data_IF_268981965764
#
_entry.id   IF_268981965764
#
_cell.length_a   1.000
_cell.length_b   1.000
_cell.length_c   1.000
_cell.angle_alpha   90.00
_cell.angle_beta   90.00
_cell.angle_gamma   90.00
#
_symmetry.space_group_name_H-M   'P 1'
#
loop_
_entity.id
_entity.type
_entity.pdbx_description
1 polymer ?
#
# COMPACT_ATOMS: atom_id res chain seq x y z
N UNK A 1 46.28 -24.96 -32.29
CA UNK A 1 46.58 -24.41 -30.72
C UNK A 1 46.00 -23.34 -30.57
N UNK A 2 44.92 -23.09 -29.91
CA UNK A 2 44.19 -21.78 -29.10
C UNK A 2 44.48 -21.87 -28.19
N UNK A 3 45.78 -20.63 -27.81
CA UNK A 3 46.27 -20.38 -26.35
C UNK A 3 44.91 -18.94 -25.84
N UNK A 4 44.26 -19.69 -24.49
CA UNK A 4 43.69 -19.31 -24.41
C UNK A 4 44.14 -18.35 -22.84
N UNK A 5 44.15 -16.88 -23.15
CA UNK A 5 44.54 -16.27 -22.03
C UNK A 5 43.66 -16.31 -20.92
N UNK A 6 44.32 -16.47 -19.45
CA UNK A 6 42.89 -16.93 -18.20
C UNK A 6 42.89 -15.12 -18.00
N UNK A 7 43.64 -14.00 -18.25
CA UNK A 7 42.48 -13.06 -18.00
C UNK A 7 41.56 -12.56 -18.43
N UNK A 8 41.37 -13.38 -19.53
CA UNK A 8 39.75 -13.09 -20.26
C UNK A 8 38.81 -13.89 -19.71
N UNK A 9 38.96 -14.39 -18.79
CA UNK A 9 37.73 -15.67 -18.17
C UNK A 9 36.84 -14.65 -17.14
N UNK A 10 38.34 -14.22 -16.27
CA UNK A 10 38.04 -13.20 -14.89
C UNK A 10 36.85 -12.37 -14.82
N UNK A 11 36.78 -11.50 -16.14
CA UNK A 11 36.25 -10.46 -16.00
C UNK A 11 34.46 -10.70 -16.46
N UNK A 12 34.25 -12.02 -17.05
CA UNK A 12 33.02 -12.80 -17.35
C UNK A 12 32.12 -13.09 -15.93
N UNK A 13 33.21 -13.29 -15.01
CA UNK A 13 32.67 -14.31 -14.06
C UNK A 13 32.02 -12.81 -12.63
N UNK A 14 32.12 -11.84 -12.72
CA UNK A 14 31.55 -10.42 -12.35
C UNK A 14 30.05 -10.02 -12.34
N UNK A 15 29.81 -10.54 -13.44
CA UNK A 15 28.62 -9.98 -14.25
C UNK A 15 27.59 -11.32 -13.98
N UNK A 16 28.05 -12.28 -13.39
CA UNK A 16 27.07 -13.60 -12.90
C UNK A 16 26.90 -12.93 -11.54
N UNK A 17 27.42 -12.44 -11.27
CA UNK A 17 26.58 -12.27 -9.21
C UNK A 17 25.90 -11.71 -8.62
N UNK A 18 24.62 -12.19 -8.12
CA UNK A 18 23.54 -12.08 -8.13
C UNK A 18 23.57 -10.72 -7.33
N UNK A 19 22.80 -9.60 -7.49
CA UNK A 19 22.70 -8.51 -6.60
C UNK A 19 21.15 -8.83 -5.80
N UNK A 20 21.98 -9.03 -4.22
CA UNK A 20 20.94 -9.09 -3.72
C UNK A 20 20.85 -7.90 -2.93
N UNK A 21 19.72 -7.68 -3.90
CA UNK A 21 19.06 -6.35 -2.78
C UNK A 21 18.40 -6.47 -1.50
N UNK A 22 18.77 -6.36 -0.81
CA UNK A 22 18.16 -6.33 0.81
C UNK A 22 16.67 -5.53 0.92
N UNK A 23 15.95 -5.94 0.73
CA UNK A 23 14.45 -5.49 1.08
C UNK A 23 14.21 -4.05 1.83
N UNK A 24 13.97 -3.28 1.57
CA UNK A 24 14.20 -2.19 2.86
C UNK A 24 12.67 -2.27 2.98
N UNK A 25 12.51 -2.60 4.40
CA UNK A 25 11.42 -2.67 4.90
C UNK A 25 10.64 -1.67 5.34
N UNK A 26 9.56 -1.68 4.38
CA UNK A 26 8.67 -0.73 4.64
C UNK A 26 7.63 -0.74 5.14
N UNK A 27 7.18 -0.15 6.41
CA UNK A 27 5.98 -0.19 7.50
C UNK A 27 4.71 -0.31 7.01
N UNK A 28 3.70 -0.98 7.46
CA UNK A 28 2.12 -1.04 7.23
C UNK A 28 1.76 0.55 7.31
N UNK A 29 1.14 1.29 6.45
CA UNK A 29 0.26 2.47 6.73
C UNK A 29 -0.62 2.36 8.00
N UNK A 30 -0.18 3.44 9.04
CA UNK A 30 -1.24 3.35 10.47
C UNK A 30 -2.68 3.63 10.30
N UNK A 31 -3.28 3.18 11.32
CA UNK A 31 -4.73 3.54 11.21
C UNK A 31 -4.78 4.89 11.42
N UNK A 32 -4.03 5.82 11.67
CA UNK A 32 -4.33 7.37 11.64
C UNK A 32 -3.93 7.57 10.22
N UNK A 33 -2.77 7.47 9.09
CA UNK A 33 -3.27 7.40 7.79
C UNK A 33 -4.62 6.87 7.36
N UNK A 34 -4.72 6.37 7.52
CA UNK A 34 -6.11 5.34 7.19
C UNK A 34 -7.56 6.06 7.27
N UNK A 35 -7.56 6.82 8.36
CA UNK A 35 -8.35 7.80 9.22
C UNK A 35 -8.35 9.34 8.24
N UNK A 36 -7.31 9.46 8.09
CA UNK A 36 -7.01 10.65 7.48
C UNK A 36 -7.33 10.39 6.26
N UNK A 37 -6.97 9.55 5.14
CA UNK A 37 -7.78 9.61 3.70
C UNK A 37 -9.28 9.09 4.09
N UNK A 38 -9.82 8.76 5.23
CA UNK A 38 -11.73 8.51 4.98
C UNK A 38 -12.20 9.99 5.36
N UNK A 39 -11.38 10.83 6.58
CA UNK A 39 -11.90 12.52 6.41
C UNK A 39 -11.62 12.63 5.76
N UNK A 40 -10.55 13.26 4.74
CA UNK A 40 -10.45 14.14 3.86
C UNK A 40 -11.38 13.57 2.69
N UNK A 41 -11.72 12.33 2.54
CA UNK A 41 -12.68 11.40 1.54
C UNK A 41 -14.06 12.35 1.96
N UNK A 42 -14.34 12.12 2.85
CA UNK A 42 -15.92 12.97 3.67
C UNK A 42 -16.23 13.80 3.42
N UNK A 43 -14.58 15.04 3.88
CA UNK A 43 -14.95 16.46 3.54
C UNK A 43 -15.08 16.34 1.97
N UNK A 44 -14.58 15.63 0.82
CA UNK A 44 -14.84 15.88 -0.44
C UNK A 44 -16.44 15.72 -0.88
N UNK A 45 -16.88 14.39 -0.50
CA UNK A 45 -18.53 14.02 -0.35
C UNK A 45 -19.42 15.28 0.21
N UNK A 46 -18.74 15.86 1.35
CA UNK A 46 -19.81 16.91 1.76
C UNK A 46 -19.61 18.23 0.91
N UNK A 47 -18.49 18.39 0.51
CA UNK A 47 -17.91 20.10 0.85
C UNK A 47 -17.93 19.96 -1.09
N UNK A 48 -17.86 19.02 -1.96
CA UNK A 48 -17.51 19.21 -3.46
C UNK A 48 -16.76 20.18 -3.57
N UNK A 49 -15.44 20.47 -3.39
CA UNK A 49 -14.51 21.37 -3.52
C UNK A 49 -13.71 20.85 -4.02
N UNK A 50 -12.52 21.47 -5.01
CA UNK A 50 -11.45 21.12 -5.61
C UNK A 50 -10.16 20.97 -4.58
N UNK A 51 -10.48 21.67 -3.39
CA UNK A 51 -8.90 21.58 -2.61
C UNK A 51 -9.28 20.39 -1.55
N UNK A 52 -10.71 20.05 -1.41
CA UNK A 52 -11.07 18.90 -0.40
C UNK A 52 -11.47 17.51 -1.53
N UNK A 53 -11.40 17.19 -2.76
CA UNK A 53 -11.26 15.89 -3.12
C UNK A 53 -9.87 15.99 -3.48
N UNK A 54 -9.27 17.08 -4.45
CA UNK A 54 -7.70 16.90 -4.63
C UNK A 54 -6.70 16.11 -3.04
N UNK A 55 -7.51 16.45 -1.98
CA UNK A 55 -6.38 16.42 -0.52
C UNK A 55 -7.20 14.87 -0.73
N UNK A 56 -8.40 14.58 -0.80
CA UNK A 56 -8.63 12.88 -0.91
C UNK A 56 -7.73 12.25 -1.46
N UNK A 57 -7.65 12.80 -2.67
CA UNK A 57 -6.67 11.56 -3.84
C UNK A 57 -5.12 12.11 -3.31
N UNK A 58 -4.79 12.82 -3.34
CA UNK A 58 -3.30 12.75 -2.60
C UNK A 58 -2.86 12.05 -1.57
N UNK A 59 -3.75 12.36 -0.81
CA UNK A 59 -3.80 11.47 0.33
C UNK A 59 -3.48 9.45 0.09
N UNK A 60 -4.64 9.25 -0.95
CA UNK A 60 -4.49 8.18 -1.22
C UNK A 60 -3.37 7.45 -2.27
N UNK A 61 -3.03 8.47 -3.04
CA UNK A 61 -1.93 8.16 -4.03
C UNK A 61 -1.15 7.62 -3.57
N UNK A 62 -0.30 7.85 -2.86
CA UNK A 62 0.93 7.06 -2.76
C UNK A 62 0.97 5.48 -1.95
N UNK A 63 -0.40 5.11 -1.29
CA UNK A 63 -0.78 3.62 -0.95
C UNK A 63 -0.98 2.90 -2.10
N UNK A 64 -1.11 3.60 -3.13
CA UNK A 64 -1.40 2.88 -4.53
C UNK A 64 0.33 1.81 -5.17
N UNK A 65 1.41 2.60 -5.12
CA UNK A 65 2.47 1.66 -5.27
C UNK A 65 3.30 1.28 -4.09
N UNK A 66 2.61 0.97 -2.72
CA UNK A 66 2.86 0.30 -1.29
C UNK A 66 3.18 -1.16 -1.62
N UNK A 67 4.31 -1.55 -1.48
CA UNK A 67 4.87 -2.93 -2.21
C UNK A 67 4.04 -4.51 -1.01
N UNK A 68 3.75 -3.85 0.30
CA UNK A 68 3.11 -4.47 1.28
C UNK A 68 1.20 -4.47 1.52
N UNK A 69 0.50 -3.64 0.60
CA UNK A 69 -0.96 -3.46 0.42
C UNK A 69 -1.11 -4.31 -0.57
N UNK A 70 -2.36 -5.20 0.21
CA UNK A 70 -2.73 -6.11 -0.80
C UNK A 70 -3.55 -5.72 -2.23
N UNK A 71 -4.07 -6.22 -3.35
CA UNK A 71 -4.97 -5.22 -4.03
C UNK A 71 -5.82 -5.28 -4.04
N UNK A 72 -6.66 -5.90 -2.73
CA UNK A 72 -8.18 -5.21 -2.80
C UNK A 72 -8.22 -3.84 -2.23
N UNK A 73 -6.82 -3.49 -1.32
CA UNK A 73 -6.77 -2.65 -0.88
C UNK A 73 -6.45 -1.47 -1.62
N UNK A 74 -5.73 -1.91 -2.87
CA UNK A 74 -5.49 -0.89 -4.07
C UNK A 74 -6.09 -1.01 -4.96
N UNK A 75 -7.06 -1.99 -5.03
CA UNK A 75 -8.56 -1.50 -5.80
C UNK A 75 -9.42 -0.24 -5.17
N UNK A 76 -9.94 -0.59 -3.62
CA UNK A 76 -10.40 0.77 -3.06
C UNK A 76 -10.14 1.55 -3.18
N UNK A 77 -8.65 1.71 -3.06
CA UNK A 77 -7.67 3.14 -3.10
C UNK A 77 -8.28 4.11 -4.62
N UNK A 78 -7.85 3.00 -5.32
CA UNK A 78 -8.25 3.32 -6.81
C UNK A 78 -9.87 3.88 -6.97
N UNK A 79 -10.67 2.94 -6.58
CA UNK A 79 -12.06 3.66 -6.44
C UNK A 79 -12.62 4.89 -5.67
N UNK A 80 -11.68 4.89 -4.39
CA UNK A 80 -12.44 6.19 -3.64
C UNK A 80 -11.69 7.33 -4.60
N UNK A 81 -10.54 7.35 -5.19
CA UNK A 81 -9.94 8.67 -6.16
C UNK A 81 -10.22 8.95 -7.27
N UNK A 82 -11.37 7.52 -7.89
CA UNK A 82 -11.39 7.94 -9.52
C UNK A 82 -12.85 8.84 -8.72
N UNK A 83 -13.81 8.46 -7.81
CA UNK A 83 -15.06 9.24 -7.80
C UNK A 83 -14.71 10.21 -6.65
N UNK A 84 -13.91 10.44 -5.98
CA UNK A 84 -13.75 11.71 -5.17
C UNK A 84 -12.72 12.57 -6.24
N UNK A 85 -13.89 13.55 -7.32
CA UNK A 85 -13.48 14.35 -8.00
C UNK A 85 -14.98 15.55 -8.12
N UNK A 86 -14.62 16.49 -8.32
CA UNK A 86 -15.55 17.96 -7.80
C UNK A 86 -16.49 17.15 -9.28
N UNK A 87 -18.33 17.58 -9.22
CA UNK A 87 -18.78 17.20 -9.40
C UNK A 87 -19.89 18.64 -10.12
N UNK A 88 -20.75 18.82 -11.15
CA UNK A 88 -21.65 19.94 -11.18
C UNK A 88 -22.80 19.95 -10.07
N UNK A 89 -23.15 18.88 -9.65
CA UNK A 89 -23.88 18.70 -8.52
C UNK A 89 -23.28 17.63 -7.46
N UNK A 90 -23.23 18.26 -6.49
CA UNK A 90 -23.24 17.70 -5.10
C UNK A 90 -24.47 16.28 -4.68
N UNK A 91 -25.25 15.59 -5.41
CA UNK A 91 -26.18 14.62 -5.46
C UNK A 91 -25.80 13.94 -4.16
N UNK A 92 -26.66 12.86 -3.60
CA UNK A 92 -27.06 12.07 -2.70
C UNK A 92 -25.79 10.44 -3.40
N UNK A 93 -26.75 10.48 -4.50
CA UNK A 93 -25.54 9.45 -5.23
C UNK A 93 -24.10 9.37 -5.37
N UNK A 94 -23.45 10.92 -5.77
CA UNK A 94 -22.28 10.99 -5.20
C UNK A 94 -21.80 10.66 -4.36
N UNK A 95 -22.15 11.54 -3.45
CA UNK A 95 -22.31 11.58 -2.03
C UNK A 95 -21.76 9.68 -1.57
N UNK A 96 -22.91 9.13 -1.73
CA UNK A 96 -22.79 7.95 -0.73
C UNK A 96 -21.84 7.19 -1.77
N UNK A 97 -21.94 7.44 -3.29
CA UNK A 97 -20.44 6.61 -3.62
C UNK A 97 -18.83 6.84 -3.27
N UNK A 98 -18.98 8.07 -2.53
CA UNK A 98 -17.53 8.35 -2.13
C UNK A 98 -17.49 7.99 -0.74
N UNK A 99 -18.55 8.24 -0.02
CA UNK A 99 -18.46 7.71 1.64
C UNK A 99 -18.80 5.97 1.60
N UNK A 100 -19.21 5.24 0.66
CA UNK A 100 -19.30 3.81 0.51
C UNK A 100 -17.66 3.31 0.31
N UNK A 101 -16.90 3.89 -0.34
CA UNK A 101 -15.91 3.48 -0.49
C UNK A 101 -14.50 4.00 0.82
N UNK A 102 -15.13 5.22 1.24
CA UNK A 102 -14.00 5.79 2.06
C UNK A 102 -14.33 4.59 3.28
N UNK A 103 -15.28 4.38 3.80
CA UNK A 103 -15.68 3.57 4.96
C UNK A 103 -15.51 2.46 5.13
N UNK A 104 -15.08 1.74 3.77
CA UNK A 104 -13.97 0.41 3.61
C UNK A 104 -12.47 0.77 3.77
N UNK A 105 -11.85 1.78 3.83
CA UNK A 105 -11.05 1.91 3.47
C UNK A 105 -9.93 0.80 4.61
N UNK A 106 -10.32 1.52 6.19
CA UNK A 106 -9.72 1.38 7.49
C UNK A 106 -9.76 -0.45 7.65
N UNK A 107 -10.98 -1.20 6.91
CA UNK A 107 -10.99 -2.43 6.97
C UNK A 107 -10.12 -3.18 5.78
N UNK A 108 -10.13 -2.43 4.57
CA UNK A 108 -9.47 -3.47 3.22
C UNK A 108 -8.08 -2.97 3.69
N UNK A 109 -7.71 -1.87 4.03
CA UNK A 109 -6.03 -1.51 4.18
C UNK A 109 -5.47 -1.87 5.41
N UNK A 110 -6.53 -2.59 6.35
CA UNK A 110 -5.56 -2.53 8.04
C UNK A 110 -4.62 -3.91 7.70
N UNK A 111 -3.61 -4.13 8.58
CA UNK A 111 -2.63 -4.79 8.44
C UNK A 111 -3.23 -5.98 9.40
N UNK A 112 -3.04 -7.20 8.36
CA UNK A 112 -4.05 -8.44 8.69
C UNK A 112 -2.74 -9.15 10.20
N UNK A 113 -3.82 -8.84 11.07
CA UNK A 113 -3.91 -9.78 12.56
C UNK A 113 -3.43 -10.97 12.09
N UNK A 114 -1.97 -11.65 12.82
CA UNK A 114 -1.42 -12.69 13.27
C UNK A 114 -2.62 -13.56 13.62
N UNK A 115 -3.27 -14.41 13.50
CA UNK A 115 -4.09 -15.32 13.80
C UNK A 115 -3.40 -16.26 15.02
N UNK A 116 -3.36 -15.99 16.19
CA UNK A 116 -2.85 -16.39 17.39
C UNK A 116 -2.96 -18.22 17.13
N UNK A 117 -2.58 -19.00 16.68
CA UNK A 117 -3.10 -20.77 16.27
C UNK A 117 -3.26 -21.05 17.65
N UNK A 118 -4.64 -21.59 17.90
CA UNK A 118 -4.92 -22.17 18.90
C UNK A 118 -4.30 -23.27 19.10
N UNK A 119 -2.99 -23.66 18.57
CA UNK A 119 -2.54 -24.72 19.19
C UNK A 119 -1.17 -24.54 19.44
N UNK A 120 -0.66 -23.32 19.53
CA UNK A 120 0.63 -22.68 19.82
C UNK A 120 0.32 -22.78 21.79
N UNK A 121 0.91 -24.02 22.29
CA UNK A 121 0.92 -23.89 23.56
C UNK A 121 1.99 -22.81 24.10
N UNK A 122 1.44 -21.78 25.03
CA UNK A 122 2.41 -21.40 25.96
C UNK A 122 3.41 -21.74 26.47
N UNK A 123 4.67 -21.54 26.17
CA UNK A 123 6.07 -22.21 26.82
C UNK A 123 6.99 -22.37 26.04
N UNK A 124 7.36 -22.09 24.73
CA UNK A 124 8.37 -22.45 24.15
C UNK A 124 9.66 -20.98 23.56
N UNK A 125 10.21 -20.48 24.51
CA UNK A 125 11.09 -19.90 24.03
C UNK A 125 11.53 -19.38 22.65
N UNK A 126 10.86 -18.53 21.83
CA UNK A 126 10.92 -18.30 20.32
C UNK A 126 12.82 -17.72 20.74
N UNK A 127 13.91 -18.34 20.52
CA UNK A 127 15.28 -18.21 19.69
C UNK A 127 15.17 -16.76 18.97
N UNK A 128 15.92 -15.96 19.62
CA UNK A 128 16.27 -15.01 19.14
C UNK A 128 17.58 -15.26 18.19
N UNK A 129 17.83 -15.57 16.99
CA UNK A 129 19.21 -15.18 16.23
C UNK A 129 19.45 -13.59 16.68
N UNK A 130 20.38 -14.13 17.33
CA UNK A 130 21.23 -12.55 17.51
C UNK A 130 22.91 -13.14 17.70
#
# INVERSE_FOLDING_TARGET
MIQLHPTRALLLLVLAAPLQSAEIYVPWPSKDKLKEIQSAAFSCSRENTRATCERARQLADPLMDHPRLPGLCKDELWTLMEKARVATKNDYRRRDAIDLSARRISKVCAEPKKKKDPRAKPGTPQLRQS
#
